data_IF_293737576792
#
_entry.id   IF_293737576792
#
_cell.length_a   1.000
_cell.length_b   1.000
_cell.length_c   1.000
_cell.angle_alpha   90.00
_cell.angle_beta   90.00
_cell.angle_gamma   90.00
#
_symmetry.space_group_name_H-M   'P 1'
#
loop_
_entity.id
_entity.type
_entity.pdbx_description
1 polymer ?
#
# COMPACT_ATOMS: atom_id res chain seq x y z
N UNK A 1 -10.10 5.75 -21.93
CA UNK A 1 -9.02 4.98 -22.38
C UNK A 1 -8.84 3.82 -21.35
N UNK A 2 -8.29 2.10 -21.96
CA UNK A 2 -7.86 1.38 -21.62
C UNK A 2 -6.84 1.52 -20.97
N UNK A 3 -6.44 1.22 -19.85
CA UNK A 3 -4.54 1.60 -18.96
C UNK A 3 -4.42 0.01 -18.67
N UNK A 4 -3.39 -0.04 -18.86
CA UNK A 4 -2.77 -1.94 -18.67
C UNK A 4 -1.39 -1.31 -17.89
N UNK A 5 -1.73 -2.06 -16.57
CA UNK A 5 -0.49 -1.97 -15.47
C UNK A 5 0.46 -2.77 -15.04
N UNK A 6 0.82 -2.97 -15.41
CA UNK A 6 2.24 -3.99 -15.31
C UNK A 6 2.31 -4.57 -13.46
N UNK A 7 2.41 -5.85 -13.51
CA UNK A 7 2.17 -6.83 -11.99
C UNK A 7 3.14 -7.69 -12.19
N UNK A 8 4.22 -7.95 -11.32
CA UNK A 8 4.84 -8.93 -10.80
C UNK A 8 4.55 -9.73 -9.85
N UNK A 9 3.97 -11.01 -10.63
CA UNK A 9 3.61 -12.14 -10.05
C UNK A 9 4.50 -13.01 -9.18
N UNK A 10 4.30 -13.22 -8.21
CA UNK A 10 4.89 -14.32 -7.34
C UNK A 10 4.35 -15.23 -6.35
N UNK A 11 5.08 -16.69 -5.92
CA UNK A 11 4.23 -17.48 -5.19
C UNK A 11 4.53 -17.18 -3.86
N UNK A 12 3.91 -17.11 -2.37
CA UNK A 12 4.21 -17.37 -1.28
C UNK A 12 3.04 -18.81 -0.36
N UNK A 13 3.63 -19.02 0.09
CA UNK A 13 2.79 -19.88 1.54
C UNK A 13 1.65 -20.03 1.34
N UNK A 14 0.91 -18.71 1.08
CA UNK A 14 -0.45 -18.04 1.73
C UNK A 14 -1.05 -18.03 0.07
N UNK A 15 -0.32 -18.07 -1.14
CA UNK A 15 -1.53 -18.53 -2.41
C UNK A 15 -0.24 -18.07 -3.17
N UNK A 16 -0.49 -17.42 -4.50
CA UNK A 16 -0.12 -16.67 -5.57
C UNK A 16 -1.04 -15.32 -5.66
N UNK A 17 0.57 -13.97 -5.74
CA UNK A 17 -0.24 -13.00 -5.55
C UNK A 17 0.58 -11.99 -6.98
N UNK A 18 -0.10 -10.93 -6.77
CA UNK A 18 0.41 -10.34 -7.77
C UNK A 18 1.13 -8.27 -7.38
N UNK A 19 2.21 -8.08 -7.02
CA UNK A 19 1.92 -6.47 -6.66
C UNK A 19 2.53 -5.92 -8.26
N UNK A 20 2.09 -4.91 -8.24
CA UNK A 20 2.08 -3.57 -9.42
C UNK A 20 3.30 -3.42 -9.33
N UNK A 21 3.71 -3.44 -10.50
CA UNK A 21 5.50 -3.02 -10.77
C UNK A 21 5.37 -1.54 -11.38
N UNK A 22 4.79 -0.54 -11.48
CA UNK A 22 4.96 0.68 -12.07
C UNK A 22 4.76 1.79 -10.82
N UNK A 23 3.27 1.61 -10.21
CA UNK A 23 2.83 2.45 -9.04
C UNK A 23 3.32 2.27 -7.47
N UNK A 24 3.52 0.80 -7.58
CA UNK A 24 4.32 0.61 -6.10
C UNK A 24 5.45 1.32 -5.71
N UNK A 25 6.17 1.73 -6.68
CA UNK A 25 7.89 2.59 -6.43
C UNK A 25 7.25 4.07 -6.72
N UNK A 26 6.23 4.60 -6.76
CA UNK A 26 5.84 6.11 -6.98
C UNK A 26 4.62 6.53 -6.38
N UNK A 27 4.13 5.75 -5.24
CA UNK A 27 3.08 5.78 -4.41
C UNK A 27 4.14 6.58 -3.26
N UNK A 28 3.74 7.44 -2.75
CA UNK A 28 4.13 8.21 -1.59
C UNK A 28 4.42 7.60 -0.22
N UNK A 29 2.81 7.16 0.09
CA UNK A 29 2.77 6.24 1.39
C UNK A 29 3.38 5.11 1.46
N UNK A 30 4.24 4.20 2.50
CA UNK A 30 4.12 2.98 2.25
C UNK A 30 2.80 2.16 2.54
N UNK A 31 1.91 2.52 3.29
CA UNK A 31 0.77 2.13 3.55
C UNK A 31 0.01 1.83 2.27
N UNK A 32 -0.03 2.56 1.45
CA UNK A 32 -0.49 2.64 0.26
C UNK A 32 -0.32 1.84 -1.07
N UNK A 33 1.02 1.28 -0.80
CA UNK A 33 1.63 0.66 -1.67
C UNK A 33 1.53 -1.03 -1.71
N UNK A 34 0.84 -1.46 -0.07
CA UNK A 34 0.26 -2.89 0.45
C UNK A 34 -1.03 -3.08 -0.50
N UNK A 35 -2.00 -1.83 -0.71
CA UNK A 35 -3.28 -2.00 -1.33
C UNK A 35 -3.17 -1.91 -3.19
N UNK A 36 -1.63 -2.09 -3.67
CA UNK A 36 -1.55 -2.43 -4.62
C UNK A 36 -0.93 -4.31 -5.13
N UNK A 37 -0.96 -4.35 -3.53
CA UNK A 37 -1.02 -6.49 -4.04
C UNK A 37 -2.64 -6.79 -4.07
N UNK A 38 -2.77 -7.95 -5.36
CA UNK A 38 -3.64 -8.37 -5.24
C UNK A 38 -3.40 -9.95 -5.74
N UNK A 39 -4.76 -10.96 -5.77
CA UNK A 39 -4.20 -12.07 -5.97
C UNK A 39 -4.49 -12.22 -7.70
N UNK A 40 -3.55 -13.06 -8.29
CA UNK A 40 -2.88 -13.59 -9.22
C UNK A 40 -4.37 -14.07 -10.51
N UNK A 41 -5.40 -14.44 -9.69
CA UNK A 41 -6.36 -14.76 -10.72
C UNK A 41 -7.37 -13.60 -11.39
N UNK A 42 -6.44 -12.22 -10.87
CA UNK A 42 -7.29 -11.06 -11.30
C UNK A 42 -6.58 -10.73 -12.50
N UNK A 43 -5.49 -11.48 -12.80
CA UNK A 43 -4.24 -10.51 -13.76
C UNK A 43 -3.89 -11.18 -15.30
N UNK A 44 -3.69 -10.84 -16.05
CA UNK A 44 -3.30 -11.43 -17.01
C UNK A 44 -1.78 -11.60 -17.43
N UNK A 45 -1.22 -12.82 -17.24
CA UNK A 45 0.31 -13.04 -17.75
C UNK A 45 1.07 -12.42 -18.75
N UNK A 46 1.94 -12.44 -18.91
CA UNK A 46 2.96 -11.58 -19.96
C UNK A 46 3.93 -12.78 -20.12
N UNK A 47 4.68 -12.93 -21.21
CA UNK A 47 5.40 -14.17 -21.72
C UNK A 47 6.77 -12.99 -21.59
N UNK A 48 6.52 -12.08 -21.41
CA UNK A 48 8.03 -11.00 -21.36
C UNK A 48 7.51 -10.03 -21.02
N UNK A 49 8.67 -9.29 -19.60
CA UNK A 49 8.44 -8.13 -19.30
C UNK A 49 8.01 -6.91 -19.98
N UNK A 50 7.27 -5.84 -19.29
CA UNK A 50 6.57 -5.06 -20.13
C UNK A 50 7.35 -3.93 -19.43
N UNK A 51 7.71 -3.07 -20.73
CA UNK A 51 8.78 -1.97 -20.52
C UNK A 51 8.22 -0.83 -19.19
N UNK A 52 7.38 -0.87 -19.15
CA UNK A 52 6.92 0.46 -17.85
C UNK A 52 7.38 -0.68 -16.72
N UNK A 53 7.32 -1.59 -16.28
CA UNK A 53 7.71 -1.94 -15.31
C UNK A 53 9.36 -1.57 -14.43
N UNK A 54 9.10 -1.09 -13.58
CA UNK A 54 10.09 -0.66 -12.80
C UNK A 54 10.59 -1.56 -11.94
N UNK A 55 9.74 -2.62 -11.09
CA UNK A 55 9.93 -3.43 -10.42
C UNK A 55 10.06 -4.52 -10.70
N UNK A 56 11.36 -5.23 -10.29
CA UNK A 56 12.22 -6.10 -11.06
C UNK A 56 11.80 -7.42 -10.12
N UNK A 57 11.54 -8.83 -10.72
CA UNK A 57 11.79 -10.01 -9.82
C UNK A 57 12.60 -10.17 -8.96
N UNK A 58 13.62 -9.68 -9.40
CA UNK A 58 15.03 -10.20 -8.64
C UNK A 58 15.20 -9.08 -7.33
N UNK A 59 14.38 -8.00 -7.12
CA UNK A 59 14.35 -7.46 -6.67
C UNK A 59 13.04 -7.36 -5.32
N UNK A 60 12.05 -7.91 -5.85
CA UNK A 60 10.69 -8.87 -5.39
C UNK A 60 10.70 -8.69 -3.58
N UNK A 61 11.67 -9.80 -3.36
CA UNK A 61 12.10 -10.51 -2.13
C UNK A 61 12.28 -9.01 -1.25
N UNK A 62 13.29 -8.27 -1.81
CA UNK A 62 13.58 -7.46 -1.00
C UNK A 62 12.50 -6.08 -0.58
N UNK A 63 11.92 -5.86 -1.67
CA UNK A 63 11.18 -5.34 -1.96
C UNK A 63 9.81 -5.36 -0.55
N UNK A 64 9.13 -6.45 -0.61
CA UNK A 64 8.16 -7.29 0.22
C UNK A 64 8.85 -7.17 1.73
N UNK A 65 9.72 -7.94 2.06
CA UNK A 65 10.63 -7.34 3.08
C UNK A 65 10.70 -6.17 3.62
N UNK A 66 11.32 -5.30 3.14
CA UNK A 66 11.40 -3.61 3.37
C UNK A 66 10.24 -3.02 3.46
N UNK A 67 8.99 -3.40 2.61
CA UNK A 67 7.59 -2.74 2.91
C UNK A 67 7.11 -3.40 3.86
N UNK A 68 7.08 -4.81 4.24
CA UNK A 68 6.69 -5.16 5.69
C UNK A 68 7.21 -4.60 7.07
N UNK A 69 8.44 -4.27 7.33
CA UNK A 69 9.21 -4.21 8.05
C UNK A 69 9.33 -2.49 8.39
N UNK A 70 8.98 -1.52 7.03
CA UNK A 70 8.58 -0.22 7.47
C UNK A 70 6.94 0.23 7.84
N UNK A 71 6.15 -0.81 7.63
CA UNK A 71 4.77 -1.00 8.05
C UNK A 71 4.65 -1.42 9.47
N UNK A 72 5.61 -2.27 9.43
CA UNK A 72 5.13 -2.90 11.23
C UNK A 72 5.91 -1.59 12.03
N UNK A 73 6.84 -0.78 11.93
CA UNK A 73 7.35 0.29 12.55
C UNK A 73 6.70 1.43 12.67
N UNK A 74 5.79 1.56 11.25
CA UNK A 74 4.93 2.96 11.33
C UNK A 74 3.51 2.25 12.20
N UNK A 75 3.21 1.26 12.04
CA UNK A 75 2.25 0.79 13.04
C UNK A 75 2.39 0.98 14.42
N UNK A 76 3.53 0.43 14.92
CA UNK A 76 4.09 0.64 16.10
C UNK A 76 3.79 2.22 16.60
N UNK A 77 4.90 2.87 15.54
CA UNK A 77 4.57 4.27 16.44
C UNK A 77 3.32 5.23 16.00
N UNK A 78 2.69 4.56 15.00
CA UNK A 78 1.00 5.66 15.10
C UNK A 78 0.03 5.31 15.95
N UNK A 79 0.30 3.78 16.28
CA UNK A 79 -0.27 3.69 17.69
C UNK A 79 0.22 4.12 18.99
N UNK A 80 0.95 4.09 19.02
CA UNK A 80 2.23 4.78 20.30
C UNK A 80 1.75 6.34 20.83
N UNK A 81 1.89 6.89 19.28
CA UNK A 81 1.70 8.50 18.67
C UNK A 81 -0.26 9.08 19.57
N UNK A 82 -1.04 8.15 18.81
CA UNK A 82 -2.44 7.89 19.48
C UNK A 82 -2.93 7.68 21.19
N UNK A 83 -2.15 6.99 21.47
CA UNK A 83 -2.21 6.27 23.24
C UNK A 83 -1.48 7.38 24.06
N UNK A 84 -0.39 8.29 23.67
CA UNK A 84 0.78 9.57 23.88
C UNK A 84 -0.94 10.59 24.06
N UNK A 85 -1.43 10.98 22.97
CA UNK A 85 -2.56 11.67 22.59
C UNK A 85 -3.48 11.69 23.47
N UNK A 86 -4.15 10.15 23.70
CA UNK A 86 -5.12 10.30 24.34
C UNK A 86 -4.52 10.40 26.33
N UNK A 87 -3.44 9.86 26.59
CA UNK A 87 -3.45 10.44 27.79
C UNK A 87 -2.83 11.28 28.16
N UNK A 88 -2.81 12.21 27.60
CA UNK A 88 -1.92 13.89 27.67
C UNK A 88 -3.62 14.36 27.85
N UNK A 89 -4.45 14.26 27.16
CA UNK A 89 -6.06 14.34 27.54
C UNK A 89 -6.62 13.91 28.03
N UNK A 90 -6.70 12.98 28.69
CA UNK A 90 -7.29 12.21 29.50
C UNK A 90 -6.32 12.95 30.89
N UNK A 91 -5.48 12.74 31.25
CA UNK A 91 -4.92 13.99 31.93
C UNK A 91 -5.38 15.39 32.66
N UNK A 92 -5.63 16.07 31.12
CA UNK A 92 -5.92 17.51 31.39
C UNK A 92 -7.52 17.65 31.59
N UNK A 93 -8.30 16.53 31.15
CA UNK A 93 -9.90 16.36 31.65
C UNK A 93 -9.91 15.74 33.03
N UNK A 94 -8.74 15.34 33.33
CA UNK A 94 -9.03 15.15 35.26
C UNK A 94 -8.56 16.20 36.13
N UNK A 95 -8.10 17.07 35.41
CA UNK A 95 -6.99 18.07 36.37
C UNK A 95 -8.39 19.39 36.01
N UNK A 96 -8.98 19.34 34.80
CA UNK A 96 -10.75 20.09 34.63
C UNK A 96 -9.61 21.63 34.22
N UNK A 97 -8.83 21.22 33.55
CA UNK A 97 -8.14 22.34 32.00
C UNK A 97 -9.32 22.05 31.41
N UNK A 98 -9.59 23.32 30.69
CA UNK A 98 -10.51 23.40 29.83
C UNK A 98 -9.62 23.59 28.37
N UNK A 99 -9.43 22.32 27.55
CA UNK A 99 -8.64 22.49 26.15
C UNK A 99 -9.61 22.06 25.62
N UNK A 100 -9.66 23.35 24.37
CA UNK A 100 -10.68 22.68 23.44
C UNK A 100 -11.04 21.59 22.93
N UNK A 101 -12.09 20.95 23.35
CA UNK A 101 -12.52 19.55 23.34
C UNK A 101 -12.30 19.12 22.06
N UNK A 102 -13.15 19.80 20.61
CA UNK A 102 -13.25 19.53 20.00
C UNK A 102 -12.19 19.82 19.19
N UNK A 103 -11.26 20.30 19.19
CA UNK A 103 -9.80 20.15 18.71
C UNK A 103 -9.20 18.90 18.62
N UNK A 104 -9.07 18.20 20.29
CA UNK A 104 -8.66 17.01 20.70
C UNK A 104 -9.40 15.68 20.28
N UNK A 105 -11.10 15.50 19.54
CA UNK A 105 -11.65 14.85 19.06
C UNK A 105 -11.24 15.23 18.10
N UNK A 106 -10.91 16.32 17.03
CA UNK A 106 -10.68 16.35 15.69
C UNK A 106 -9.33 15.60 15.32
N UNK A 107 -8.20 15.68 16.40
CA UNK A 107 -7.10 15.40 16.47
C UNK A 107 -6.65 13.40 16.98
N UNK A 108 -7.98 13.20 17.72
CA UNK A 108 -8.05 11.49 17.79
C UNK A 108 -8.32 11.06 16.61
N UNK A 109 -9.45 11.35 15.93
CA UNK A 109 -10.04 11.06 14.70
C UNK A 109 -9.06 10.66 13.35
N UNK A 110 -8.27 11.82 13.41
CA UNK A 110 -7.22 12.08 12.51
C UNK A 110 -6.25 10.61 12.73
N UNK A 111 -5.54 10.99 14.67
CA UNK A 111 -5.05 9.81 14.91
C UNK A 111 -5.43 8.41 14.25
N UNK A 112 -6.61 8.01 14.33
CA UNK A 112 -7.51 7.10 14.68
C UNK A 112 -7.14 6.27 12.93
N UNK A 113 -7.74 7.65 12.15
CA UNK A 113 -7.48 7.26 10.81
C UNK A 113 -6.21 6.70 9.90
N UNK A 114 -5.06 7.37 10.66
CA UNK A 114 -3.95 7.17 10.14
C UNK A 114 -3.60 5.64 11.30
N UNK A 115 -3.93 5.28 11.93
CA UNK A 115 -3.45 3.87 12.86
C UNK A 115 -4.25 3.06 12.00
N UNK A 116 -5.54 3.25 11.45
CA UNK A 116 -6.52 1.86 10.76
C UNK A 116 -5.82 1.77 9.64
N UNK A 117 -5.51 2.81 8.64
CA UNK A 117 -5.02 2.69 7.83
C UNK A 117 -3.19 1.96 7.18
N UNK A 118 -2.55 2.14 8.14
CA UNK A 118 -1.32 1.68 8.64
C UNK A 118 -1.51 0.26 9.20
N UNK A 119 -2.34 -0.40 10.41
CA UNK A 119 -2.82 -1.43 10.35
C UNK A 119 -3.41 -2.65 9.96
N UNK A 120 -3.89 -1.82 8.87
CA UNK A 120 -4.96 -2.38 7.22
C UNK A 120 -3.69 -3.05 6.66
N UNK A 121 -2.62 -2.17 6.11
CA UNK A 121 -1.83 -2.38 5.31
C UNK A 121 -1.07 -3.18 5.67
N UNK A 122 -0.37 -3.30 7.08
CA UNK A 122 0.47 -4.33 7.80
C UNK A 122 -0.56 -5.59 7.81
N UNK A 123 -1.67 -5.89 8.09
CA UNK A 123 -2.85 -6.79 7.65
C UNK A 123 -2.63 -7.81 6.14
N UNK A 124 -2.59 -7.04 5.07
CA UNK A 124 -2.16 -6.85 3.98
C UNK A 124 -0.69 -7.54 4.11
N UNK A 125 -0.12 -7.30 4.30
CA UNK A 125 1.25 -7.87 4.18
C UNK A 125 1.56 -9.34 4.88
N UNK A 126 0.72 -9.29 5.81
CA UNK A 126 1.41 -10.70 7.09
C UNK A 126 0.16 -11.53 6.70
N UNK A 127 -0.54 -11.19 5.72
CA UNK A 127 -1.33 -12.51 4.82
C UNK A 127 -0.56 -12.91 3.45
N UNK A 128 -0.03 -11.72 3.00
CA UNK A 128 0.46 -12.49 1.81
C UNK A 128 2.21 -12.65 2.11
N UNK A 129 2.52 -12.44 3.24
CA UNK A 129 3.86 -13.35 3.32
C UNK A 129 3.78 -14.47 4.56
N UNK A 130 2.76 -14.67 5.22
CA UNK A 130 2.50 -15.68 5.94
C UNK A 130 3.06 -15.46 7.50
N UNK A 131 3.26 -14.43 7.51
CA UNK A 131 4.48 -14.07 8.98
C UNK A 131 3.53 -13.04 10.07
N UNK A 132 3.59 -12.82 11.05
CA UNK A 132 3.00 -12.08 12.32
C UNK A 132 4.06 -10.97 12.78
N UNK A 133 5.97 -11.61 12.55
CA UNK A 133 6.59 -10.03 13.41
C UNK A 133 7.75 -10.41 12.07
N UNK A 134 8.57 -9.08 12.45
CA UNK A 134 9.86 -9.34 11.57
C UNK A 134 11.51 -10.60 11.89
N UNK A 135 10.45 -10.87 13.03
CA UNK A 135 11.51 -12.40 13.94
C UNK A 135 11.27 -13.56 12.47
N UNK A 136 9.89 -13.29 12.28
CA UNK A 136 9.65 -14.68 10.87
C UNK A 136 10.15 -14.31 9.74
N UNK A 137 10.89 -13.24 9.66
CA UNK A 137 11.31 -12.73 8.07
C UNK A 137 12.37 -13.50 7.24
N UNK A 138 13.01 -14.80 8.65
CA UNK A 138 14.13 -15.72 7.61
C UNK A 138 13.08 -16.59 7.51
N UNK A 139 11.94 -16.84 7.57
CA UNK A 139 10.81 -18.22 7.31
C UNK A 139 10.25 -18.07 5.85
N UNK A 140 10.27 -16.50 5.51
CA UNK A 140 9.55 -16.41 4.06
C UNK A 140 10.17 -17.09 3.10
N UNK A 141 9.34 -17.54 2.16
CA UNK A 141 9.39 -17.32 0.83
C UNK A 141 8.73 -17.05 -0.46
N UNK A 142 9.49 -16.13 -0.99
CA UNK A 142 8.63 -15.62 -1.87
C UNK A 142 9.50 -16.30 -3.41
N UNK A 143 8.52 -16.76 -4.35
CA UNK A 143 9.13 -17.79 -5.35
C UNK A 143 8.79 -16.31 -6.72
N UNK A 144 9.38 -15.31 -7.37
CA UNK A 144 8.78 -15.04 -8.87
C UNK A 144 8.55 -15.84 -9.83
N UNK A 145 7.29 -15.41 -9.87
CA UNK A 145 6.35 -16.27 -11.20
C UNK A 145 6.06 -15.64 -12.74
N UNK A 146 7.32 -14.22 -12.64
CA UNK A 146 7.34 -13.62 -14.15
C UNK A 146 6.17 -12.40 -13.79
N UNK A 147 5.78 -11.79 -15.05
CA UNK A 147 4.98 -10.47 -15.20
C UNK A 147 3.81 -10.80 -15.53
N UNK A 148 2.51 -10.31 -15.29
CA UNK A 148 1.45 -9.97 -15.71
C UNK A 148 0.86 -8.60 -15.97
N UNK A 149 -0.02 -8.34 -16.14
CA UNK A 149 -1.25 -6.81 -16.50
C UNK A 149 -2.15 -7.15 -16.22
N UNK A 150 -2.60 -5.93 -15.46
CA UNK A 150 -4.08 -5.38 -15.26
C UNK A 150 -4.42 -4.61 -16.04
N UNK A 151 -5.80 -4.70 -16.75
CA UNK A 151 -6.30 -3.83 -17.67
C UNK A 151 -7.68 -3.20 -16.86
N UNK A 152 -7.61 -2.08 -16.90
CA UNK A 152 -8.60 -1.41 -16.53
C UNK A 152 -9.44 0.02 -17.15
N UNK A 153 -10.59 0.46 -17.59
CA UNK A 153 -10.76 1.66 -18.03
C UNK A 153 -10.32 3.02 -17.13
N UNK A 154 -9.89 4.20 -17.76
CA UNK A 154 -10.11 5.51 -17.25
C UNK A 154 -10.85 6.48 -18.27
N UNK A 155 -11.56 6.80 -17.91
CA UNK A 155 -12.36 8.23 -17.97
C UNK A 155 -12.60 9.41 -17.78
N UNK A 156 -11.14 10.45 -17.89
CA UNK A 156 -11.30 11.67 -17.44
C UNK A 156 -10.84 11.48 -15.79
N UNK A 157 -11.37 11.47 -14.89
CA UNK A 157 -11.09 11.55 -13.21
C UNK A 157 -12.19 10.09 -13.09
N UNK A 158 -12.58 9.47 -13.56
CA UNK A 158 -12.86 8.02 -13.37
C UNK A 158 -12.43 7.12 -13.74
N UNK A 159 -11.95 5.69 -12.46
CA UNK A 159 -11.04 4.77 -13.22
C UNK A 159 -11.93 3.67 -12.39
N UNK A 160 -12.21 2.92 -13.53
CA UNK A 160 -13.11 1.37 -12.97
C UNK A 160 -13.12 0.42 -11.94
N UNK A 161 -10.78 0.30 -11.96
CA UNK A 161 -10.51 -0.86 -10.78
C UNK A 161 -10.60 0.43 -9.79
N UNK A 162 -11.68 0.25 -8.70
CA UNK A 162 -11.54 0.49 -7.14
C UNK A 162 -10.66 0.83 -6.09
N UNK A 163 -9.36 0.07 -6.45
CA UNK A 163 -8.08 0.29 -5.63
C UNK A 163 -7.39 2.05 -6.51
N UNK A 164 -7.22 1.79 -7.69
CA UNK A 164 -6.58 2.67 -8.43
C UNK A 164 -7.78 3.69 -8.48
N UNK A 165 -9.02 4.01 -8.19
CA UNK A 165 -9.55 5.06 -7.72
C UNK A 165 -9.58 5.88 -7.13
N UNK A 166 -9.13 4.74 -5.86
CA UNK A 166 -9.36 5.58 -4.60
C UNK A 166 -7.52 5.81 -4.60
N UNK A 167 -6.73 5.20 -4.61
CA UNK A 167 -5.50 5.55 -4.82
C UNK A 167 -4.79 7.09 -5.44
N UNK A 168 -5.68 7.53 -6.64
CA UNK A 168 -5.50 8.26 -7.37
C UNK A 168 -6.12 9.48 -6.79
N UNK A 169 -7.23 9.42 -5.77
CA UNK A 169 -7.87 10.63 -5.21
C UNK A 169 -7.12 10.99 -4.01
N UNK A 170 -6.65 10.33 -3.68
CA UNK A 170 -5.55 9.99 -2.17
C UNK A 170 -4.26 10.58 -2.18
N UNK A 171 -3.64 10.42 -3.18
CA UNK A 171 -2.67 10.50 -3.84
C UNK A 171 -1.69 11.19 -4.68
N UNK A 172 -1.53 12.13 -4.45
CA UNK A 172 -1.13 12.81 -5.46
C UNK A 172 0.15 12.57 -6.71
N UNK A 173 0.83 11.69 -6.27
CA UNK A 173 2.02 11.05 -6.73
C UNK A 173 1.84 9.76 -7.92
N UNK A 174 0.62 9.03 -7.46
CA UNK A 174 -0.04 8.47 -8.36
C UNK A 174 -0.66 9.04 -9.75
N UNK A 175 -1.14 10.05 -9.11
CA UNK A 175 -1.96 10.62 -9.96
C UNK A 175 -1.10 11.38 -11.52
N UNK A 176 -0.22 12.11 -10.91
CA UNK A 176 1.20 12.36 -11.55
C UNK A 176 1.15 11.20 -12.58
N UNK A 177 1.85 10.08 -11.65
CA UNK A 177 2.50 8.72 -12.36
C UNK A 177 1.06 8.39 -13.68
N UNK A 178 0.41 8.76 -13.48
CA UNK A 178 -1.00 8.34 -14.00
C UNK A 178 -0.61 8.89 -15.64
N UNK A 179 -0.70 10.18 -15.63
CA UNK A 179 -0.38 11.02 -16.37
C UNK A 179 1.13 11.18 -17.46
N UNK A 180 2.10 10.23 -16.77
CA UNK A 180 3.12 9.83 -17.65
C UNK A 180 2.45 8.55 -18.32
N UNK A 181 2.52 7.34 -17.31
CA UNK A 181 2.38 6.40 -18.10
C UNK A 181 1.15 6.47 -19.77
N UNK A 182 -0.42 7.84 -19.45
CA UNK A 182 -0.82 8.17 -20.32
C UNK A 182 -0.06 8.97 -21.75
N UNK A 183 0.84 9.48 -21.57
CA UNK A 183 1.83 9.87 -22.56
C UNK A 183 2.46 9.40 -23.09
N UNK A 184 2.80 8.11 -22.38
CA UNK A 184 4.32 7.11 -23.04
C UNK A 184 3.41 5.92 -24.24
N UNK A 185 1.48 5.79 -23.71
CA UNK A 185 0.99 5.27 -24.71
C UNK A 185 0.54 5.88 -25.88
N UNK A 186 1.02 7.26 -26.14
CA UNK A 186 0.32 8.26 -27.27
C UNK A 186 1.16 8.11 -28.25
N UNK A 187 2.39 8.21 -27.98
CA UNK A 187 3.55 7.97 -28.62
C UNK A 187 3.94 6.58 -29.53
#
# INVERSE_FOLDING_TARGET
>A
MRLRVPYVLFETRTGMYGVDAYFSLRVEKPERRATLIRKAEDLQRLEARPQEALLEEDSLENYLTSLFVTLYDLSGERFNERTHHMRRWNIWRIIGIPTGHQRHVDRDEELARKNREALLALAIMRKVLGIKSPAELGEIVVKPLGYAVLEFEVNGREVSDPVYRELLKIDSNAGMALQWLRREKRE
#
